data_IF_317516173452
#
_entry.id   IF_317516173452
#
_cell.length_a   1.000
_cell.length_b   1.000
_cell.length_c   1.000
_cell.angle_alpha   90.00
_cell.angle_beta   90.00
_cell.angle_gamma   90.00
#
_symmetry.space_group_name_H-M   'P 1'
#
loop_
_entity.id
_entity.type
_entity.pdbx_description
1 polymer ?
#
# COMPACT_ATOMS: atom_id res chain seq x y z
N UNK A 1 10.14 -4.63 0.60
CA UNK A 1 8.72 -4.52 -0.40
C UNK A 1 8.03 -4.42 1.39
N UNK A 2 7.30 -5.52 1.93
CA UNK A 2 6.17 -5.29 2.39
C UNK A 2 7.11 -5.04 3.99
N UNK A 3 8.01 -5.44 4.40
CA UNK A 3 8.53 -4.78 5.75
C UNK A 3 8.82 -3.06 5.84
N UNK A 4 9.42 -2.29 4.29
CA UNK A 4 9.44 -0.98 4.31
C UNK A 4 8.01 -0.30 4.32
N UNK A 5 7.01 -0.96 3.63
CA UNK A 5 5.70 -0.47 3.87
C UNK A 5 5.19 -0.40 4.91
N UNK A 6 5.52 -1.22 6.27
CA UNK A 6 4.80 -1.14 7.36
C UNK A 6 6.46 -0.56 8.67
N UNK A 7 6.78 0.56 8.01
CA UNK A 7 7.31 1.33 9.00
C UNK A 7 7.13 2.21 10.50
N UNK A 8 5.78 3.01 9.83
CA UNK A 8 4.53 3.55 10.47
C UNK A 8 4.53 2.14 11.65
N UNK A 9 4.74 0.73 11.75
CA UNK A 9 4.14 -0.54 12.79
C UNK A 9 5.41 -0.05 13.53
N UNK A 10 6.11 0.25 13.15
CA UNK A 10 8.06 -0.36 13.40
C UNK A 10 8.60 -1.30 13.23
N UNK A 11 7.74 -2.28 12.08
CA UNK A 11 8.13 -3.35 11.94
C UNK A 11 9.62 -3.43 10.97
N UNK A 12 10.46 -3.98 11.28
CA UNK A 12 11.56 -4.16 10.89
C UNK A 12 12.33 -5.49 10.20
N UNK A 13 13.15 -5.73 9.35
CA UNK A 13 13.77 -7.05 9.12
C UNK A 13 14.56 -7.52 10.45
N UNK A 14 14.61 -7.21 11.49
CA UNK A 14 15.10 -7.81 12.60
C UNK A 14 13.49 -8.52 13.77
N UNK A 15 12.86 -7.76 13.94
CA UNK A 15 12.02 -8.36 14.17
C UNK A 15 11.09 -9.23 13.33
N UNK A 16 10.93 -8.90 12.18
CA UNK A 16 10.62 -10.37 11.57
C UNK A 16 11.09 -11.63 11.69
N UNK A 17 12.21 -11.70 11.31
CA UNK A 17 13.49 -12.60 11.76
C UNK A 17 13.19 -13.20 13.05
N UNK A 18 13.25 -12.13 13.95
CA UNK A 18 13.12 -12.68 15.54
C UNK A 18 11.75 -13.62 16.20
N UNK A 19 10.69 -12.91 15.01
CA UNK A 19 9.51 -13.61 15.28
C UNK A 19 9.43 -15.34 14.84
N UNK A 20 10.18 -16.01 13.81
CA UNK A 20 10.08 -16.96 13.39
C UNK A 20 10.43 -18.34 14.56
N UNK A 21 9.93 -19.18 14.39
CA UNK A 21 10.55 -19.98 14.93
C UNK A 21 11.57 -21.40 14.41
N UNK A 22 12.50 -21.49 14.49
CA UNK A 22 13.53 -20.85 15.14
C UNK A 22 14.02 -19.78 14.56
N UNK A 23 14.32 -18.48 15.01
CA UNK A 23 14.93 -17.26 14.85
C UNK A 23 15.74 -17.29 13.17
N UNK A 24 15.32 -16.17 12.45
CA UNK A 24 16.29 -16.07 11.14
C UNK A 24 16.69 -15.19 11.39
N UNK A 25 18.25 -15.07 11.18
CA UNK A 25 19.04 -13.90 10.97
C UNK A 25 19.17 -13.01 10.36
N UNK A 26 18.86 -11.69 10.52
CA UNK A 26 18.92 -10.66 9.22
C UNK A 26 19.25 -10.48 8.12
N UNK A 27 21.07 -10.98 8.17
CA UNK A 27 21.61 -11.04 7.22
C UNK A 27 21.23 -12.37 6.12
N UNK A 28 20.36 -13.37 6.41
CA UNK A 28 19.63 -14.17 5.74
C UNK A 28 18.42 -14.05 5.04
N UNK A 29 17.89 -12.95 6.03
CA UNK A 29 16.50 -12.22 5.21
C UNK A 29 16.75 -11.58 4.23
N UNK A 30 17.69 -10.95 4.30
CA UNK A 30 18.05 -9.78 3.71
C UNK A 30 18.70 -10.26 2.05
N UNK A 31 19.70 -11.45 2.39
CA UNK A 31 19.60 -12.25 1.02
C UNK A 31 19.06 -12.68 0.33
N UNK A 32 17.63 -13.23 0.95
CA UNK A 32 16.69 -13.89 0.73
C UNK A 32 15.57 -12.86 -0.18
N UNK A 33 15.59 -11.95 0.64
CA UNK A 33 14.86 -10.99 0.29
C UNK A 33 15.78 -10.24 -1.19
N UNK A 34 16.89 -10.01 -1.50
CA UNK A 34 17.41 -9.40 -2.30
C UNK A 34 17.57 -10.58 -3.62
N UNK A 35 17.23 -11.80 -3.33
CA UNK A 35 17.46 -12.93 -4.24
C UNK A 35 15.78 -13.21 -4.60
N UNK A 36 14.85 -12.21 -4.73
CA UNK A 36 13.28 -12.46 -4.81
C UNK A 36 13.15 -13.53 -4.24
N UNK A 37 13.25 -14.79 -3.25
CA UNK A 37 13.74 -15.80 -2.89
C UNK A 37 14.24 -17.01 -3.42
N UNK A 38 15.03 -16.32 -4.41
CA UNK A 38 15.86 -17.89 -5.15
C UNK A 38 17.00 -18.59 -4.15
N UNK A 39 17.29 -17.77 -3.39
CA UNK A 39 17.92 -18.63 -2.32
C UNK A 39 17.14 -18.91 -1.31
N UNK A 40 17.75 -20.39 -1.30
CA UNK A 40 16.64 -21.31 -0.19
C UNK A 40 17.72 -21.01 1.17
N UNK A 41 18.19 -20.09 1.89
CA UNK A 41 18.43 -19.83 3.35
C UNK A 41 16.95 -19.78 3.90
N UNK A 42 15.69 -19.94 3.79
CA UNK A 42 14.89 -19.44 4.65
C UNK A 42 13.88 -20.86 4.33
N UNK A 43 13.55 -21.68 5.09
CA UNK A 43 12.28 -22.45 5.12
C UNK A 43 10.75 -22.02 5.30
N UNK A 44 9.81 -22.76 4.23
CA UNK A 44 8.97 -22.45 4.32
C UNK A 44 8.17 -22.17 4.95
N UNK A 45 8.07 -23.29 6.27
CA UNK A 45 7.33 -22.79 7.58
C UNK A 45 7.55 -21.53 7.99
N UNK A 46 8.82 -21.21 8.06
CA UNK A 46 9.46 -19.64 8.50
C UNK A 46 8.78 -18.39 7.86
N UNK A 47 9.25 -18.67 6.27
CA UNK A 47 8.20 -17.79 5.98
C UNK A 47 6.80 -17.33 5.78
N UNK A 48 6.30 -18.36 6.32
CA UNK A 48 4.68 -18.67 6.76
C UNK A 48 4.18 -17.75 7.75
N UNK A 49 5.24 -18.21 8.91
CA UNK A 49 5.23 -16.95 10.37
C UNK A 49 5.76 -15.43 10.17
N UNK A 50 6.56 -15.29 8.67
CA UNK A 50 7.28 -14.00 8.37
C UNK A 50 6.33 -12.84 7.87
N UNK A 51 5.46 -13.85 7.00
CA UNK A 51 4.49 -13.02 6.17
C UNK A 51 3.10 -13.06 7.67
N UNK A 52 2.79 -13.99 8.18
CA UNK A 52 1.80 -13.48 8.96
C UNK A 52 2.29 -12.70 9.80
N UNK A 53 3.05 -12.18 10.38
CA UNK A 53 3.42 -11.12 10.70
C UNK A 53 3.63 -9.77 10.34
N UNK A 54 3.79 -10.00 9.10
CA UNK A 54 3.51 -8.65 8.00
C UNK A 54 2.23 -8.88 7.52
N UNK A 55 1.38 -9.52 7.41
CA UNK A 55 -0.23 -9.09 7.91
C UNK A 55 -0.44 -9.96 6.44
N UNK A 56 -0.16 -10.75 5.84
CA UNK A 56 0.04 -11.20 4.86
C UNK A 56 -0.16 -12.73 4.83
N UNK A 57 -1.15 -13.67 4.29
CA UNK A 57 -1.21 -15.15 4.02
C UNK A 57 -0.25 -15.71 2.92
N UNK A 58 -0.27 -16.78 2.86
CA UNK A 58 0.57 -17.99 2.09
C UNK A 58 0.27 -17.20 0.53
N UNK A 59 -1.28 -17.34 0.43
CA UNK A 59 -1.94 -17.16 -0.94
C UNK A 59 -1.54 -15.24 -1.17
N UNK A 60 -1.10 -14.88 -0.74
CA UNK A 60 -1.06 -13.40 -0.96
C UNK A 60 -2.52 -12.55 -0.43
N UNK A 61 -2.95 -12.85 -0.04
CA UNK A 61 -4.45 -12.22 1.10
C UNK A 61 -3.83 -11.92 2.30
N UNK A 62 -4.88 -10.68 2.72
CA UNK A 62 -4.26 -9.57 4.03
C UNK A 62 -4.41 -10.69 4.85
N UNK A 63 -3.99 -10.55 6.28
CA UNK A 63 -4.48 -10.74 7.36
C UNK A 63 -5.89 -10.23 8.10
N UNK A 64 -7.04 -10.77 8.68
CA UNK A 64 -7.37 -9.76 9.40
C UNK A 64 -7.13 -8.53 10.54
N UNK A 65 -7.43 -7.94 10.01
CA UNK A 65 -7.08 -6.53 10.73
C UNK A 65 -6.60 -4.88 10.26
N UNK A 66 -6.10 -3.97 10.52
CA UNK A 66 -5.58 -2.91 9.56
C UNK A 66 -4.52 -2.69 9.12
N UNK A 67 -4.10 -2.53 8.07
CA UNK A 67 -2.88 -2.73 7.36
C UNK A 67 -2.81 -0.74 7.24
N UNK A 68 -1.34 -0.54 7.69
CA UNK A 68 -1.37 0.75 7.43
C UNK A 68 0.28 0.64 6.66
N UNK A 69 -0.10 1.51 4.99
CA UNK A 69 1.08 1.37 4.37
C UNK A 69 1.95 2.24 3.91
N UNK A 70 3.46 2.72 4.01
CA UNK A 70 3.55 4.34 4.07
C UNK A 70 4.56 3.96 3.14
N UNK A 71 4.14 4.24 1.69
CA UNK A 71 4.96 3.89 0.33
C UNK A 71 5.83 5.14 -0.49
N UNK A 72 5.22 6.09 0.77
CA UNK A 72 5.70 7.66 -0.03
C UNK A 72 7.63 7.77 0.01
N UNK A 73 7.68 8.24 -0.92
CA UNK A 73 9.70 8.58 -1.08
C UNK A 73 9.84 9.29 0.05
N UNK A 74 9.99 8.80 1.50
CA UNK A 74 10.86 9.54 2.66
C UNK A 74 12.59 9.91 1.56
N UNK A 75 12.82 10.69 1.67
CA UNK A 75 14.04 11.55 1.12
C UNK A 75 14.87 11.96 2.60
N UNK A 76 14.99 10.20 2.93
CA UNK A 76 16.12 10.38 4.59
C UNK A 76 17.27 11.23 3.58
N UNK A 77 17.52 12.69 4.33
CA UNK A 77 18.19 13.23 3.52
C UNK A 77 20.17 12.88 3.63
N UNK A 78 20.22 11.40 4.02
CA UNK A 78 21.01 11.06 4.26
C UNK A 78 21.48 9.54 3.51
N UNK A 79 19.92 9.16 2.77
CA UNK A 79 20.43 8.23 1.51
C UNK A 79 19.75 8.58 0.43
N UNK A 80 20.23 9.14 -0.79
CA UNK A 80 19.94 9.64 -1.86
C UNK A 80 19.55 8.69 -2.98
N UNK A 81 18.50 7.51 -2.35
CA UNK A 81 17.86 5.94 -2.95
C UNK A 81 16.43 6.30 -2.41
N UNK A 82 15.38 6.86 -3.68
CA UNK A 82 14.39 7.03 -3.88
C UNK A 82 13.75 5.61 -3.46
N UNK A 83 12.60 5.67 -2.92
CA UNK A 83 11.93 3.97 -2.70
C UNK A 83 11.88 3.42 -4.27
N UNK A 84 12.20 2.10 -4.16
CA UNK A 84 12.46 1.51 -5.08
C UNK A 84 10.71 1.26 -5.68
N UNK A 85 10.81 1.39 -6.83
CA UNK A 85 9.51 0.84 -7.78
C UNK A 85 8.51 -0.66 -7.52
N UNK A 86 9.77 -1.07 -6.91
CA UNK A 86 9.35 -2.22 -6.14
C UNK A 86 8.16 -2.81 -5.13
N UNK A 87 8.22 -1.80 -4.22
CA UNK A 87 7.26 -1.14 -3.43
C UNK A 87 5.85 -0.78 -3.75
N UNK A 88 5.88 -0.42 -5.23
CA UNK A 88 4.14 0.14 -5.30
C UNK A 88 3.88 -1.19 -6.19
N UNK A 89 4.48 -1.95 -7.23
CA UNK A 89 4.56 -2.97 -7.68
C UNK A 89 4.08 -4.22 -6.93
N UNK A 90 4.51 -3.93 -5.34
CA UNK A 90 4.22 -4.94 -3.89
C UNK A 90 2.81 -4.38 -3.66
N UNK A 91 2.04 -3.62 -3.85
CA UNK A 91 1.25 -2.89 -3.87
C UNK A 91 0.03 -3.31 -4.39
N UNK A 92 0.28 -3.54 -5.62
CA UNK A 92 -0.31 -3.86 -6.93
C UNK A 92 -0.82 -5.25 -7.23
N UNK A 93 0.61 -6.18 -6.44
CA UNK A 93 0.30 -7.77 -6.68
C UNK A 93 -0.72 -7.63 -5.91
N UNK A 94 -0.70 -7.24 -4.13
CA UNK A 94 -1.60 -7.37 -3.22
C UNK A 94 -2.92 -7.05 -3.32
N UNK A 95 -3.27 -5.67 -3.93
CA UNK A 95 -4.45 -5.30 -4.85
C UNK A 95 -4.73 -6.10 -5.61
N UNK A 96 -4.66 -6.11 -6.72
CA UNK A 96 -4.89 -7.23 -7.85
C UNK A 96 -5.60 -8.51 -7.25
N UNK A 97 -4.69 -9.36 -6.01
CA UNK A 97 -5.00 -10.61 -5.44
C UNK A 97 -6.16 -10.50 -4.70
N UNK A 98 -6.07 -9.29 -3.36
CA UNK A 98 -7.20 -8.94 -2.28
C UNK A 98 -8.59 -8.73 -3.41
N UNK A 99 -8.99 -8.30 -4.33
CA UNK A 99 -9.47 -7.54 -4.96
C UNK A 99 -11.00 -8.18 -5.66
N UNK A 100 -9.98 -9.32 -6.19
CA UNK A 100 -11.14 -10.82 -7.17
C UNK A 100 -11.98 -10.78 -6.44
N UNK A 101 -13.15 -10.25 -6.20
CA UNK A 101 -14.90 -10.82 -6.35
C UNK A 101 -15.28 -9.85 -5.09
N UNK A 102 -14.26 -9.13 -5.00
CA UNK A 102 -14.91 -7.93 -3.57
C UNK A 102 -14.82 -6.56 -4.18
N UNK A 103 -14.67 -5.91 -2.98
CA UNK A 103 -14.70 -4.08 -2.79
C UNK A 103 -13.39 -3.35 -4.13
N UNK A 104 -13.69 -2.76 -4.86
CA UNK A 104 -12.54 -2.19 -5.92
C UNK A 104 -11.83 -1.41 -5.23
N UNK A 105 -10.79 -1.67 -5.08
CA UNK A 105 -9.07 -0.66 -4.81
C UNK A 105 -9.79 0.59 -4.91
N UNK A 106 -9.77 1.87 -4.23
CA UNK A 106 -10.36 3.38 -4.38
C UNK A 106 -9.18 3.62 -3.88
N UNK A 107 -8.38 4.75 -4.87
CA UNK A 107 -7.17 5.92 -4.73
C UNK A 107 -8.19 7.46 -4.42
N UNK A 108 -8.08 8.02 -3.55
CA UNK A 108 -8.43 9.33 -3.30
C UNK A 108 -7.11 10.11 -3.36
N UNK A 109 -7.07 11.07 -4.20
CA UNK A 109 -6.16 12.04 -4.10
C UNK A 109 -6.72 13.30 -3.40
N UNK A 110 -5.94 13.97 -3.01
CA UNK A 110 -6.21 15.17 -2.30
C UNK A 110 -5.93 16.29 -3.29
N UNK A 111 -7.19 17.40 -3.56
CA UNK A 111 -6.69 18.63 -3.81
C UNK A 111 -6.76 19.43 -2.75
N UNK A 112 -5.93 20.03 -2.58
CA UNK A 112 -5.16 21.43 -1.87
C UNK A 112 -5.42 22.86 -2.28
N UNK A 113 -6.55 23.42 -2.24
CA UNK A 113 -6.97 24.72 -2.83
C UNK A 113 -5.50 25.86 -2.33
N UNK A 114 -4.30 25.71 -3.24
CA UNK A 114 -3.38 26.28 -2.89
C UNK A 114 -2.16 25.67 -3.14
N UNK A 115 -1.96 24.72 -4.21
CA UNK A 115 -0.89 23.94 -4.08
C UNK A 115 0.51 24.05 -2.85
N UNK A 116 -0.07 23.14 -1.97
CA UNK A 116 0.66 22.57 -0.60
C UNK A 116 1.26 21.56 -1.22
N UNK A 117 2.76 21.06 -0.42
CA UNK A 117 3.36 19.69 -0.24
C UNK A 117 2.75 18.36 -0.28
N UNK A 118 1.70 18.12 0.21
CA UNK A 118 0.89 17.83 0.54
C UNK A 118 -0.31 17.19 -0.75
N UNK A 119 0.09 17.98 -1.81
CA UNK A 119 -0.94 17.79 -2.93
C UNK A 119 -0.13 16.68 -3.64
N UNK A 120 1.04 16.75 -3.27
CA UNK A 120 2.17 15.07 -3.69
C UNK A 120 1.73 13.74 -3.47
N UNK A 121 0.39 13.44 -2.67
CA UNK A 121 -0.01 12.72 -1.67
C UNK A 121 -1.40 11.86 -2.46
N UNK A 122 -1.24 10.27 -2.39
CA UNK A 122 -2.56 9.99 -2.66
C UNK A 122 -2.76 8.60 -1.43
N UNK A 123 -4.24 8.38 -1.33
CA UNK A 123 -4.47 7.33 -0.49
C UNK A 123 -5.05 6.11 -1.00
N UNK A 124 -4.59 4.77 -0.92
CA UNK A 124 -5.69 3.36 -1.65
C UNK A 124 -6.00 3.28 0.10
N UNK A 125 -7.16 2.58 -0.78
CA UNK A 125 -8.37 2.20 0.22
C UNK A 125 -8.29 1.07 -0.20
N UNK A 126 -8.82 -0.11 0.52
CA UNK A 126 -9.14 -1.50 0.39
C UNK A 126 -9.45 -1.86 2.06
N UNK A 127 -10.83 -2.56 1.11
CA UNK A 127 -11.34 -3.58 2.48
C UNK A 127 -11.93 -4.67 1.80
N UNK A 128 -11.20 -5.62 1.32
CA UNK A 128 -11.73 -7.54 0.64
C UNK A 128 -13.02 -7.83 2.11
N UNK A 129 -12.79 -7.48 3.49
CA UNK A 129 -13.47 -8.31 4.30
C UNK A 129 -14.31 -7.15 5.58
N UNK A 130 -15.55 -7.46 6.37
CA UNK A 130 -15.82 -6.57 6.93
C UNK A 130 -14.34 -6.21 8.08
N UNK A 131 -13.87 -7.19 8.53
CA UNK A 131 -12.71 -7.34 9.61
C UNK A 131 -11.42 -7.19 8.89
N UNK A 132 -11.15 -6.47 7.58
CA UNK A 132 -9.96 -6.38 7.00
C UNK A 132 -9.94 -5.30 6.07
N UNK A 133 -8.93 -4.26 6.75
CA UNK A 133 -8.60 -2.67 6.02
C UNK A 133 -7.19 -2.47 5.76
N UNK A 134 -7.22 -1.77 4.61
CA UNK A 134 -6.21 -1.66 4.16
C UNK A 134 -6.36 0.11 3.61
N UNK A 135 -5.22 0.76 4.28
CA UNK A 135 -4.68 2.12 3.82
C UNK A 135 -3.37 2.20 3.47
N UNK A 136 -2.94 2.18 2.22
CA UNK A 136 -1.43 2.48 1.79
C UNK A 136 -1.82 4.38 1.56
N UNK A 137 -0.62 4.90 2.47
CA UNK A 137 -0.55 6.68 1.65
C UNK A 137 1.08 5.96 0.90
N UNK A 138 0.33 6.86 -0.87
CA UNK A 138 1.24 6.68 -1.99
C UNK A 138 1.42 8.45 -2.35
N UNK A 139 2.72 8.28 -3.04
CA UNK A 139 2.80 9.31 -4.01
C UNK A 139 2.18 9.36 -5.08
N UNK A 140 1.56 10.76 -5.29
CA UNK A 140 0.47 10.97 -5.73
C UNK A 140 1.23 10.87 -7.90
N UNK A 141 2.47 10.51 -8.04
CA UNK A 141 2.92 10.13 -9.09
C UNK A 141 2.66 8.88 -9.67
N UNK A 142 2.48 8.23 -8.59
CA UNK A 142 2.64 6.82 -8.82
C UNK A 142 0.64 6.12 -9.35
N UNK A 143 -0.41 6.84 -8.83
CA UNK A 143 -1.79 6.72 -9.33
C UNK A 143 -1.78 6.12 -10.95
N UNK A 144 -0.99 7.13 -11.45
CA UNK A 144 -1.19 6.23 -13.19
C UNK A 144 -0.65 4.70 -13.17
N UNK A 145 0.17 4.55 -12.97
CA UNK A 145 0.83 3.59 -12.74
C UNK A 145 0.31 2.42 -12.01
N UNK A 146 -0.70 2.30 -11.00
CA UNK A 146 -1.90 1.51 -9.94
C UNK A 146 -2.67 1.41 -11.34
N UNK A 147 -3.11 2.84 -11.67
CA UNK A 147 -4.50 2.57 -12.58
C UNK A 147 -4.12 2.07 -13.90
N UNK A 148 -3.51 2.04 -14.21
CA UNK A 148 -2.75 1.28 -15.63
C UNK A 148 -2.74 -0.67 -15.63
N UNK A 149 -1.52 -0.59 -14.19
CA UNK A 149 -2.06 -2.38 -13.79
C UNK A 149 -3.37 -2.96 -13.74
N UNK A 150 -4.21 -2.13 -12.74
CA UNK A 150 -5.28 -2.72 -11.80
C UNK A 150 -6.80 -2.48 -13.25
N UNK A 151 -6.57 -1.05 -13.95
CA UNK A 151 -7.23 -1.17 -14.72
C UNK A 151 -8.72 -0.58 -14.43
N UNK A 152 -9.73 -1.40 -14.64
CA UNK A 152 -11.47 -0.97 -14.36
C UNK A 152 -11.48 -1.63 -12.69
N UNK A 153 -10.54 -1.92 -12.07
CA UNK A 153 -10.76 -2.39 -10.55
C UNK A 153 -9.91 -1.15 -9.93
N UNK A 154 -9.71 -0.55 -10.35
CA UNK A 154 -9.10 0.80 -9.37
C UNK A 154 -9.92 2.17 -9.78
N UNK A 155 -10.39 2.58 -8.90
CA UNK A 155 -10.68 3.70 -9.33
C UNK A 155 -10.14 5.15 -8.47
N UNK A 156 -10.11 6.18 -9.13
CA UNK A 156 -9.37 7.71 -8.74
C UNK A 156 -10.66 8.37 -8.14
N UNK A 157 -10.86 9.14 -7.04
CA UNK A 157 -11.28 9.92 -6.87
C UNK A 157 -10.92 11.47 -6.50
N UNK A 158 -11.29 12.46 -6.64
CA UNK A 158 -10.41 13.55 -6.18
C UNK A 158 -11.07 14.13 -5.08
N UNK A 159 -10.63 14.70 -3.82
CA UNK A 159 -11.78 14.75 -2.34
C UNK A 159 -11.41 16.35 -2.48
N UNK A 160 -12.54 17.37 -1.68
CA UNK A 160 -12.01 18.76 -1.12
C UNK A 160 -11.37 18.62 -0.16
N UNK A 161 -10.80 19.47 0.56
CA UNK A 161 -9.77 20.25 1.54
C UNK A 161 -10.40 19.54 2.55
N UNK A 162 -11.78 19.09 2.76
CA UNK A 162 -12.23 18.77 4.41
C UNK A 162 -12.30 17.75 4.27
N UNK A 163 -12.60 16.67 3.23
CA UNK A 163 -12.42 15.50 3.20
C UNK A 163 -11.30 15.24 3.42
N UNK A 164 -10.61 15.74 2.84
CA UNK A 164 -8.68 15.45 2.47
C UNK A 164 -8.26 15.49 3.74
N UNK A 165 -8.49 16.33 5.01
CA UNK A 165 -8.20 16.37 6.20
C UNK A 165 -8.83 14.97 7.26
N UNK A 166 -9.90 14.96 6.81
CA UNK A 166 -10.62 13.88 7.50
C UNK A 166 -9.57 12.74 6.73
N UNK A 167 -9.27 12.14 6.20
CA UNK A 167 -8.57 11.16 5.57
C UNK A 167 -7.10 10.89 6.02
N UNK A 168 -6.48 12.66 6.29
CA UNK A 168 -5.17 12.56 6.78
C UNK A 168 -5.25 12.33 8.62
N UNK A 169 -6.33 12.70 9.12
CA UNK A 169 -6.80 11.99 10.44
C UNK A 169 -6.90 10.69 11.05
N UNK A 170 -7.64 10.21 9.55
CA UNK A 170 -7.84 8.89 9.68
C UNK A 170 -6.48 7.90 9.74
N UNK A 171 -5.80 8.02 9.20
CA UNK A 171 -4.11 7.49 8.78
C UNK A 171 -3.44 7.79 10.13
N UNK A 172 -3.64 8.83 11.09
CA UNK A 172 -2.85 9.06 11.73
C UNK A 172 -4.29 8.51 13.74
N UNK A 173 -4.32 7.65 13.34
CA UNK A 173 -5.61 6.99 14.57
C UNK A 173 -4.82 5.76 14.70
N UNK A 174 -3.90 5.46 15.49
CA UNK A 174 -3.44 4.55 16.08
C UNK A 174 -4.35 3.11 16.60
N UNK A 175 -4.99 3.77 17.31
CA UNK A 175 -5.88 3.01 18.78
C UNK A 175 -6.89 2.31 18.43
N UNK A 176 -7.86 2.05 16.99
CA UNK A 176 -9.20 1.64 16.73
C UNK A 176 -9.35 0.97 15.27
N UNK A 177 -8.94 -0.16 15.13
CA UNK A 177 -9.35 -0.60 13.91
C UNK A 177 -10.39 -0.23 13.34
N UNK A 178 -11.74 -0.61 14.20
CA UNK A 178 -13.05 -0.19 13.58
C UNK A 178 -13.57 0.72 13.11
N UNK A 179 -12.63 1.95 13.67
CA UNK A 179 -12.92 3.49 14.11
C UNK A 179 -12.35 3.88 12.46
N UNK A 180 -11.11 3.21 12.48
CA UNK A 180 -10.58 3.58 11.03
C UNK A 180 -11.78 3.07 9.67
N UNK A 181 -12.07 1.62 9.55
CA UNK A 181 -12.88 1.11 8.93
C UNK A 181 -13.79 1.60 8.56
N UNK A 182 -14.35 1.90 9.84
CA UNK A 182 -15.51 2.50 9.88
C UNK A 182 -15.70 3.92 8.44
N UNK A 183 -14.73 4.80 9.11
CA UNK A 183 -14.19 6.17 8.88
C UNK A 183 -13.89 6.03 7.16
N UNK A 184 -13.26 4.74 6.61
CA UNK A 184 -12.55 4.45 5.12
C UNK A 184 -13.66 4.26 4.44
N UNK A 185 -14.93 3.83 4.98
CA UNK A 185 -16.01 3.52 4.59
C UNK A 185 -16.90 4.34 3.27
N UNK A 186 -17.04 5.71 4.20
CA UNK A 186 -17.45 6.84 3.20
C UNK A 186 -16.98 7.06 1.70
N UNK A 187 -15.58 6.88 1.99
CA UNK A 187 -14.23 7.15 0.56
C UNK A 187 -14.54 5.60 -0.32
N UNK A 188 -15.06 4.31 0.09
CA UNK A 188 -15.11 3.30 -0.58
C UNK A 188 -16.77 3.35 -1.18
N UNK A 189 -17.62 4.02 -0.47
CA UNK A 189 -18.96 3.88 -1.28
C UNK A 189 -19.23 4.75 -2.44
N UNK A 190 -18.68 5.70 -2.46
CA UNK A 190 -18.83 6.73 -3.44
C UNK A 190 -19.15 6.33 -4.78
N UNK A 191 -20.30 7.05 -5.95
CA UNK A 191 -20.32 6.74 -7.00
C UNK A 191 -20.31 7.95 -7.85
N UNK A 192 -19.33 8.65 -7.40
CA UNK A 192 -18.51 9.55 -8.51
C UNK A 192 -16.82 9.07 -8.78
N UNK A 193 -17.27 7.61 -9.40
CA UNK A 193 -16.00 7.06 -9.55
C UNK A 193 -15.83 6.95 -11.23
N UNK A 194 -14.47 8.12 -11.45
CA UNK A 194 -14.10 7.93 -12.33
C UNK A 194 -13.12 7.16 -13.04
N UNK A 195 -13.31 6.31 -13.70
CA UNK A 195 -12.59 4.75 -13.97
C UNK A 195 -10.93 5.46 -14.66
N UNK A 196 -10.02 5.61 -14.32
CA UNK A 196 -8.89 5.54 -15.08
C UNK A 196 -8.84 5.19 -16.69
N UNK A 197 -9.35 5.66 -17.81
CA UNK A 197 -9.48 5.60 -18.91
C UNK A 197 -8.00 5.35 -19.52
N UNK A 198 -6.94 4.16 -20.46
CA UNK A 198 -6.27 4.60 -20.80
C UNK A 198 -5.39 5.30 -21.70
N UNK A 199 -6.72 6.28 -22.21
CA UNK A 199 -6.63 7.04 -23.16
C UNK A 199 -5.58 8.52 -22.95
N UNK A 200 -4.58 8.38 -22.57
CA UNK A 200 -3.77 9.64 -22.90
C UNK A 200 -2.27 9.20 -23.31
N UNK A 201 -1.75 8.33 -23.66
CA UNK A 201 -0.73 8.02 -24.50
C UNK A 201 -0.42 7.98 -26.28
N UNK A 202 -0.48 9.32 -27.06
CA UNK A 202 -0.55 9.95 -28.31
C UNK A 202 -0.86 11.08 -28.35
N UNK A 203 -0.91 12.18 -27.71
CA UNK A 203 -0.77 13.70 -28.58
C UNK A 203 0.48 14.50 -28.25
N UNK A 204 1.50 14.87 -28.69
CA UNK A 204 2.17 15.08 -28.22
C UNK A 204 4.02 15.33 -28.45
N UNK A 205 3.85 14.27 -29.83
CA UNK A 205 5.32 13.93 -30.81
C UNK A 205 4.80 13.57 -32.09
N UNK A 206 4.37 14.87 -32.84
CA UNK A 206 4.69 15.28 -34.39
C UNK A 206 3.53 16.23 -34.77
N UNK A 207 4.03 17.24 -34.55
CA UNK A 207 4.50 18.47 -36.20
C UNK A 207 4.65 19.47 -35.60
#
# INVERSE_FOLDING_TARGET
MLIHAQRHRGVTIKSVGEAAEPPVAGPNLSVFIKSSGESRNVKAERLEQMLLMLGVLRDGLLTPGLHRWDITRHTDESTSRGVPRREVDTLIDLLDENSKGMDKPQCVCLTWSGGKPDDAVAFVLLRPTPITSLIARIDRSEVEALGIALGERFVVRHVTDGEGAELQSVWHLNDHEWIVGRKIEQFLKSTEATSVSPAIASEGANL
#
